data_IF_208618432240
#
_entry.id   IF_208618432240
#
_cell.length_a   1.000
_cell.length_b   1.000
_cell.length_c   1.000
_cell.angle_alpha   90.00
_cell.angle_beta   90.00
_cell.angle_gamma   90.00
#
_symmetry.space_group_name_H-M   'P 1'
#
loop_
_entity.id
_entity.type
_entity.pdbx_description
1 polymer ?
#
# COMPACT_ATOMS: atom_id res chain seq x y z
N UNK A 1 -20.36 15.70 -14.76
CA UNK A 1 -19.44 16.44 -13.85
C UNK A 1 -18.78 17.11 -14.60
N UNK A 2 -18.27 18.25 -14.80
CA UNK A 2 -17.24 19.28 -15.53
C UNK A 2 -16.05 19.10 -14.39
N UNK A 3 -15.03 18.01 -14.41
CA UNK A 3 -13.60 18.21 -13.86
C UNK A 3 -13.14 19.65 -13.72
N UNK A 4 -13.86 20.91 -13.42
CA UNK A 4 -12.93 22.40 -13.28
C UNK A 4 -11.68 21.58 -12.51
N UNK A 5 -10.62 21.17 -12.88
CA UNK A 5 -9.45 21.29 -12.63
C UNK A 5 -8.79 22.21 -11.77
N UNK A 6 -9.74 22.92 -10.42
CA UNK A 6 -9.49 23.27 -9.45
C UNK A 6 -9.22 22.80 -7.82
N UNK A 7 -8.86 21.55 -8.31
CA UNK A 7 -7.66 20.75 -7.03
C UNK A 7 -6.25 21.75 -7.73
N UNK A 8 -5.69 22.90 -6.58
CA UNK A 8 -4.18 22.83 -6.67
C UNK A 8 -3.85 21.41 -6.81
N UNK A 9 -3.02 21.54 -7.88
CA UNK A 9 -1.98 20.33 -8.05
C UNK A 9 -0.72 20.69 -6.51
N UNK A 10 -0.65 20.24 -5.78
CA UNK A 10 0.38 20.41 -4.52
C UNK A 10 1.70 20.70 -5.24
N UNK A 11 1.69 20.48 -6.45
CA UNK A 11 3.20 20.84 -7.21
C UNK A 11 2.86 21.87 -8.36
N UNK A 12 3.72 22.73 -8.66
CA UNK A 12 3.81 23.49 -9.67
C UNK A 12 3.91 22.77 -10.77
N UNK A 13 3.93 23.08 -11.89
CA UNK A 13 4.03 22.75 -13.21
C UNK A 13 5.89 22.47 -13.57
N UNK A 14 6.67 23.02 -12.91
CA UNK A 14 7.85 23.15 -12.49
C UNK A 14 8.34 22.28 -11.40
N UNK A 15 7.67 22.38 -10.58
CA UNK A 15 7.89 21.47 -9.57
C UNK A 15 7.51 19.88 -9.92
N UNK A 16 6.73 19.55 -11.20
CA UNK A 16 6.09 18.16 -11.61
C UNK A 16 7.70 18.28 -12.49
N UNK A 17 7.91 19.50 -13.37
CA UNK A 17 9.03 18.44 -14.35
C UNK A 17 10.40 18.61 -13.25
N UNK A 18 10.64 19.43 -12.27
CA UNK A 18 11.86 18.78 -11.34
C UNK A 18 12.23 17.42 -10.81
N UNK A 19 10.72 17.00 -10.49
CA UNK A 19 10.50 15.82 -9.67
C UNK A 19 11.31 14.70 -10.33
N UNK A 20 11.25 14.21 -11.80
CA UNK A 20 12.25 13.14 -12.29
C UNK A 20 13.81 13.38 -11.98
N UNK A 21 14.20 14.74 -11.85
CA UNK A 21 15.43 15.57 -11.31
C UNK A 21 16.15 15.07 -10.30
N UNK A 22 14.53 15.59 -8.80
CA UNK A 22 15.31 15.63 -7.62
C UNK A 22 15.16 14.17 -7.66
N UNK A 23 14.16 12.90 -8.02
CA UNK A 23 13.84 11.37 -7.32
C UNK A 23 15.41 10.94 -7.88
N UNK A 24 16.10 11.25 -9.11
CA UNK A 24 17.24 10.90 -10.27
C UNK A 24 17.97 11.35 -8.66
N UNK A 25 18.48 12.56 -8.88
CA UNK A 25 19.67 12.95 -7.91
C UNK A 25 19.72 12.12 -6.67
N UNK A 26 18.47 12.20 -5.30
CA UNK A 26 18.20 11.85 -4.69
C UNK A 26 18.12 10.30 -4.09
N UNK A 27 17.78 9.47 -5.39
CA UNK A 27 18.28 8.42 -5.51
C UNK A 27 19.17 7.16 -6.30
N UNK A 28 20.46 8.10 -6.49
CA UNK A 28 21.20 7.53 -7.74
C UNK A 28 22.07 6.14 -7.13
N UNK A 29 21.78 6.00 -5.94
CA UNK A 29 22.45 5.16 -5.05
C UNK A 29 20.94 3.93 -4.61
N UNK A 30 19.68 3.44 -5.25
CA UNK A 30 18.31 3.10 -4.71
C UNK A 30 18.04 2.45 -5.58
N UNK A 31 17.90 3.55 -7.10
CA UNK A 31 17.22 3.03 -8.40
C UNK A 31 17.75 1.36 -8.61
N UNK A 32 17.85 0.40 -8.75
CA UNK A 32 17.63 -0.83 -9.64
C UNK A 32 17.95 -0.40 -10.98
N UNK A 33 18.41 -0.78 -12.01
CA UNK A 33 18.55 -0.48 -13.31
C UNK A 33 17.53 -0.11 -14.13
N UNK A 34 16.41 -0.81 -13.67
CA UNK A 34 14.92 -0.78 -14.30
C UNK A 34 13.95 -1.06 -13.54
N UNK A 35 13.19 -0.31 -13.18
CA UNK A 35 12.18 -0.59 -12.06
C UNK A 35 10.34 -0.87 -13.24
N UNK A 36 10.14 -1.87 -12.44
CA UNK A 36 8.71 -2.31 -13.52
C UNK A 36 7.80 -2.48 -12.24
N UNK A 37 6.75 -1.62 -12.04
CA UNK A 37 5.50 -2.16 -11.09
C UNK A 37 4.50 -2.20 -11.81
N UNK A 38 4.54 -3.20 -10.82
CA UNK A 38 3.05 -4.08 -11.01
C UNK A 38 1.54 -2.85 -10.12
N UNK A 39 1.13 -2.31 -10.33
CA UNK A 39 -0.26 -1.92 -9.78
C UNK A 39 -1.61 -3.04 -9.57
N UNK A 40 -2.10 -3.79 -8.55
CA UNK A 40 -2.74 -4.62 -8.56
C UNK A 40 -3.71 -4.37 -7.62
N UNK A 41 -5.00 -4.73 -7.81
CA UNK A 41 -6.48 -4.16 -7.22
C UNK A 41 -7.45 -5.29 -7.10
N UNK A 42 -7.25 -6.07 -5.92
CA UNK A 42 -9.12 -7.09 -6.10
C UNK A 42 -10.06 -6.14 -5.95
N UNK A 43 -10.84 -6.88 -7.18
CA UNK A 43 -12.15 -5.95 -7.23
C UNK A 43 -13.24 -6.98 -7.07
N UNK A 44 -13.73 -7.06 -5.85
CA UNK A 44 -15.13 -8.02 -5.05
C UNK A 44 -16.31 -8.33 -6.10
N UNK A 45 -16.76 -7.49 -6.40
CA UNK A 45 -18.20 -7.05 -6.83
C UNK A 45 -17.86 -6.36 -8.05
N UNK A 46 -17.06 -6.79 -9.29
CA UNK A 46 -16.43 -5.63 -10.05
C UNK A 46 -16.20 -4.46 -10.43
N UNK A 47 -16.54 -3.53 -9.05
CA UNK A 47 -16.96 -2.38 -8.86
C UNK A 47 -15.63 -1.38 -8.01
N UNK A 48 -15.61 -0.13 -8.71
CA UNK A 48 -14.53 0.15 -8.01
C UNK A 48 -15.04 2.13 -7.29
N UNK A 49 -15.17 2.48 -6.86
CA UNK A 49 -14.92 4.02 -6.20
C UNK A 49 -14.64 5.05 -7.13
N UNK A 50 -15.73 6.06 -7.53
CA UNK A 50 -15.15 7.28 -8.47
C UNK A 50 -13.78 8.18 -7.69
N UNK A 51 -13.80 8.06 -6.75
CA UNK A 51 -12.22 8.72 -6.24
C UNK A 51 -11.29 7.77 -6.20
N UNK A 52 -11.00 6.49 -6.16
CA UNK A 52 -10.15 5.29 -6.41
C UNK A 52 -9.67 5.99 -8.36
N UNK A 53 -10.79 5.90 -8.92
CA UNK A 53 -10.70 6.19 -10.07
C UNK A 53 -9.89 7.49 -10.82
N UNK A 54 -10.14 8.45 -10.04
CA UNK A 54 -9.20 9.78 -9.89
C UNK A 54 -8.07 9.77 -9.17
N UNK A 55 -7.74 8.81 -8.56
CA UNK A 55 -6.52 8.83 -7.88
C UNK A 55 -5.50 7.93 -9.09
N UNK A 56 -5.97 6.93 -9.17
CA UNK A 56 -5.75 5.93 -10.36
C UNK A 56 -5.24 6.56 -11.72
N UNK A 57 -5.69 7.50 -12.13
CA UNK A 57 -5.83 8.22 -13.49
C UNK A 57 -4.47 9.46 -13.29
N UNK A 58 -4.24 9.81 -11.95
CA UNK A 58 -3.21 10.96 -11.66
C UNK A 58 -1.62 10.11 -11.28
N UNK A 59 -2.15 8.80 -11.20
CA UNK A 59 -0.80 7.79 -10.91
C UNK A 59 -0.51 7.25 -12.72
N UNK A 60 -1.27 7.02 -13.37
CA UNK A 60 -0.99 6.81 -14.41
C UNK A 60 0.12 7.92 -15.47
N UNK A 61 -0.79 8.89 -15.58
CA UNK A 61 -0.19 10.31 -15.60
C UNK A 61 1.25 10.64 -15.19
N UNK A 62 1.38 10.47 -13.82
CA UNK A 62 2.67 10.87 -13.24
C UNK A 62 4.18 9.52 -13.63
N UNK A 63 3.45 8.27 -13.39
CA UNK A 63 4.52 7.24 -14.07
C UNK A 63 4.92 7.76 -15.34
N UNK A 64 4.03 7.56 -16.17
CA UNK A 64 3.98 8.10 -17.59
C UNK A 64 5.06 8.88 -17.61
N UNK A 65 4.99 10.32 -17.55
CA UNK A 65 5.44 11.67 -17.56
C UNK A 65 7.08 11.05 -16.68
N UNK A 66 7.31 10.30 -15.92
CA UNK A 66 8.71 9.94 -14.96
C UNK A 66 9.42 8.71 -15.87
N UNK A 67 8.71 8.26 -16.50
CA UNK A 67 9.35 7.15 -17.69
C UNK A 67 9.60 6.17 -17.05
N UNK A 68 8.43 5.32 -15.61
CA UNK A 68 8.33 4.32 -14.99
C UNK A 68 7.78 3.58 -15.58
N UNK A 69 7.87 2.22 -16.43
CA UNK A 69 7.56 0.59 -16.51
C UNK A 69 6.40 0.57 -15.69
N UNK A 70 5.48 0.45 -15.80
CA UNK A 70 4.10 -0.37 -14.95
C UNK A 70 3.00 -1.24 -15.40
N UNK A 71 2.44 -1.72 -15.28
CA UNK A 71 1.27 -2.65 -15.89
C UNK A 71 0.11 -2.58 -14.51
N UNK A 72 -1.20 -2.15 -14.83
CA UNK A 72 -2.23 -2.37 -13.49
C UNK A 72 -2.87 -3.89 -14.20
N UNK A 73 -3.11 -4.82 -12.94
CA UNK A 73 -3.50 -5.68 -12.69
C UNK A 73 -5.01 -6.23 -12.03
N UNK A 74 -5.90 -6.28 -12.60
CA UNK A 74 -7.39 -6.96 -11.95
C UNK A 74 -7.30 -8.11 -11.52
N UNK A 75 -7.93 -8.35 -10.25
CA UNK A 75 -8.66 -9.99 -10.32
C UNK A 75 -10.07 -9.52 -9.86
N UNK A 76 -10.87 -10.18 -10.08
CA UNK A 76 -12.06 -9.78 -10.01
C UNK A 76 -12.95 -11.30 -9.26
N UNK A 77 -13.97 -10.94 -8.78
CA UNK A 77 -14.50 -12.12 -8.45
C UNK A 77 -14.25 -13.08 -7.36
N UNK A 78 -13.60 -12.66 -7.11
CA UNK A 78 -12.91 -13.65 -5.61
C UNK A 78 -13.29 -13.12 -4.28
N UNK A 79 -14.38 -14.13 -3.34
CA UNK A 79 -14.68 -13.25 -2.28
C UNK A 79 -13.77 -13.36 -0.89
N UNK A 80 -12.53 -14.26 -1.45
CA UNK A 80 -11.45 -14.02 -0.28
C UNK A 80 -10.22 -13.04 -0.44
N UNK A 81 -10.19 -12.17 0.06
CA UNK A 81 -9.43 -10.78 -0.57
C UNK A 81 -7.91 -11.58 -0.09
N UNK A 82 -7.37 -12.40 0.93
CA UNK A 82 -6.04 -12.76 1.14
C UNK A 82 -6.33 -13.83 -0.05
N UNK A 83 -6.81 -14.58 -0.53
CA UNK A 83 -6.51 -15.43 -1.51
C UNK A 83 -6.91 -14.54 -2.70
N UNK A 84 -7.50 -13.71 -2.94
CA UNK A 84 -7.03 -12.82 -4.64
C UNK A 84 -5.66 -12.46 -4.30
N UNK A 85 -4.95 -11.81 -3.35
CA UNK A 85 -3.87 -11.50 -2.97
C UNK A 85 -2.32 -12.67 -3.71
N UNK A 86 -3.15 -13.67 -2.71
CA UNK A 86 -1.84 -14.58 -2.85
C UNK A 86 -1.37 -15.04 -4.50
N UNK A 87 -2.68 -15.00 -5.16
CA UNK A 87 -2.91 -15.23 -6.69
C UNK A 87 -1.87 -13.74 -7.31
N UNK A 88 -2.16 -12.77 -6.27
CA UNK A 88 -1.74 -11.99 -7.68
C UNK A 88 -0.15 -11.99 -7.06
N UNK A 89 0.11 -12.38 -6.00
CA UNK A 89 1.58 -12.53 -5.59
C UNK A 89 2.34 -13.56 -6.33
N UNK A 90 1.55 -14.84 -6.96
CA UNK A 90 2.03 -15.89 -7.41
C UNK A 90 2.34 -15.38 -9.03
N UNK A 91 1.41 -14.77 -9.27
CA UNK A 91 1.51 -14.16 -11.32
C UNK A 91 2.35 -13.67 -10.78
N UNK A 92 2.77 -11.98 -10.02
CA UNK A 92 3.92 -10.80 -9.88
C UNK A 92 5.27 -12.13 -10.36
N UNK A 93 5.72 -13.20 -9.13
CA UNK A 93 6.90 -13.91 -8.92
C UNK A 93 7.27 -14.33 -10.54
N UNK A 94 6.08 -14.84 -11.85
CA UNK A 94 5.89 -15.46 -12.95
C UNK A 94 6.51 -14.36 -13.87
N UNK A 95 6.73 -13.22 -13.82
CA UNK A 95 6.97 -12.06 -14.30
C UNK A 95 8.22 -11.86 -13.90
N UNK A 96 9.88 -12.19 -14.58
CA UNK A 96 11.43 -11.61 -14.09
C UNK A 96 11.64 -10.10 -14.00
N UNK A 97 10.53 -9.33 -15.31
CA UNK A 97 10.81 -8.31 -15.08
C UNK A 97 9.86 -6.83 -14.28
N UNK A 98 9.03 -7.71 -12.88
CA UNK A 98 8.44 -7.11 -12.38
C UNK A 98 9.23 -6.63 -11.06
N UNK A 99 9.66 -5.72 -10.50
CA UNK A 99 10.55 -5.25 -9.03
C UNK A 99 9.43 -4.97 -8.35
N UNK A 100 8.49 -4.60 -8.23
CA UNK A 100 7.35 -3.78 -7.03
C UNK A 100 5.92 -3.96 -7.64
N UNK A 101 5.34 -4.67 -6.35
CA UNK A 101 3.92 -5.07 -7.06
C UNK A 101 3.54 -4.16 -5.83
N UNK A 102 2.38 -3.39 -6.44
CA UNK A 102 1.72 -2.13 -5.28
C UNK A 102 -0.07 -2.80 -5.25
N UNK A 103 -0.04 -3.20 -4.42
CA UNK A 103 -1.64 -3.09 -4.15
C UNK A 103 -2.34 -2.25 -3.57
N UNK A 104 -3.33 -2.00 -3.74
CA UNK A 104 -4.88 -0.81 -3.59
C UNK A 104 -5.77 -1.36 -3.78
N UNK A 105 -6.75 -0.98 -3.01
CA UNK A 105 -8.01 -1.74 -3.00
C UNK A 105 -9.30 -0.89 -3.33
N UNK A 106 -10.05 -1.25 -3.99
CA UNK A 106 -11.03 -0.27 -5.20
C UNK A 106 -11.96 0.28 -4.14
N UNK A 107 -11.68 1.11 -3.09
CA UNK A 107 -12.68 1.65 -2.32
C UNK A 107 -11.42 2.79 -1.59
N UNK A 108 -10.13 2.51 -2.19
CA UNK A 108 -9.31 3.71 -1.77
C UNK A 108 -9.83 4.84 -2.26
N UNK A 109 -9.51 6.09 -1.63
CA UNK A 109 -8.66 7.21 -2.51
C UNK A 109 -6.70 7.76 -1.93
N UNK A 110 -6.12 8.74 -2.91
CA UNK A 110 -4.72 8.65 -2.70
C UNK A 110 -4.03 10.05 -3.18
N UNK A 111 -3.54 10.51 -2.35
CA UNK A 111 -2.73 11.50 -3.30
C UNK A 111 -1.17 10.84 -4.04
N UNK A 112 -1.50 10.94 -5.77
CA UNK A 112 -0.84 10.45 -6.33
C UNK A 112 0.71 10.07 -6.18
N UNK A 113 1.33 11.59 -5.30
CA UNK A 113 2.97 11.64 -5.30
C UNK A 113 2.98 10.54 -3.94
N UNK A 114 2.35 10.18 -3.32
CA UNK A 114 2.72 9.56 -2.23
C UNK A 114 2.81 7.91 -2.44
N UNK A 115 2.42 7.56 -3.59
CA UNK A 115 2.36 6.12 -4.50
C UNK A 115 3.99 6.35 -5.12
N UNK A 116 4.22 7.22 -5.80
CA UNK A 116 5.33 7.72 -7.01
C UNK A 116 6.34 7.32 -5.71
N UNK A 117 6.06 8.60 -4.82
CA UNK A 117 7.12 8.41 -3.33
C UNK A 117 7.47 6.66 -2.97
N UNK A 118 6.68 6.40 -2.40
CA UNK A 118 7.11 4.76 -1.72
C UNK A 118 7.57 3.94 -3.08
N UNK A 119 7.13 3.91 -4.21
CA UNK A 119 8.02 3.04 -5.23
C UNK A 119 9.09 3.64 -5.24
N UNK A 120 10.29 5.04 -5.14
CA UNK A 120 11.64 5.09 -4.83
C UNK A 120 11.90 4.75 -3.31
N UNK A 121 11.11 4.68 -2.63
CA UNK A 121 11.76 4.81 -1.15
C UNK A 121 12.40 3.13 -1.39
N UNK A 122 13.96 2.69 -0.37
CA UNK A 122 14.57 1.75 -0.26
C UNK A 122 13.92 0.42 0.25
N UNK A 123 12.83 0.84 1.31
CA UNK A 123 12.04 -0.49 1.98
C UNK A 123 11.67 -1.62 1.26
N UNK A 124 11.85 -2.92 1.75
CA UNK A 124 10.91 -3.65 0.94
C UNK A 124 9.91 -4.23 1.15
N UNK A 125 8.72 -3.42 2.43
CA UNK A 125 8.03 -3.73 2.64
C UNK A 125 7.12 -2.13 2.98
N UNK A 126 6.41 -1.57 2.27
CA UNK A 126 5.50 -0.13 2.91
C UNK A 126 4.56 0.11 2.16
N UNK A 127 3.52 0.16 3.33
CA UNK A 127 2.11 0.59 3.34
C UNK A 127 1.89 2.25 3.73
N UNK A 128 0.44 2.73 3.53
CA UNK A 128 0.01 3.99 4.02
C UNK A 128 -0.88 3.12 4.83
N UNK A 129 -1.06 4.45 5.98
CA UNK A 129 -2.13 4.11 6.75
C UNK A 129 -3.56 4.61 6.38
N UNK A 130 -5.10 4.10 6.51
CA UNK A 130 -6.02 4.96 6.25
C UNK A 130 -6.40 4.92 7.36
N UNK A 131 -7.87 5.62 7.26
CA UNK A 131 -8.90 5.35 8.04
C UNK A 131 -10.02 3.96 8.02
N UNK A 132 -9.92 2.99 9.31
CA UNK A 132 -11.07 2.20 9.34
C UNK A 132 -12.55 2.90 8.98
N UNK A 133 -13.12 1.88 8.33
CA UNK A 133 -14.50 2.26 8.09
C UNK A 133 -15.78 2.34 9.53
N UNK A 134 -15.37 2.90 10.76
CA UNK A 134 -15.95 2.78 11.57
C UNK A 134 -16.51 4.86 12.25
N UNK A 135 -16.82 4.78 13.53
CA UNK A 135 -17.33 5.78 14.11
C UNK A 135 -15.91 6.72 14.54
N UNK A 136 -15.13 5.69 14.84
CA UNK A 136 -14.06 5.66 16.05
C UNK A 136 -12.65 6.28 15.00
N UNK A 137 -12.29 7.10 15.53
CA UNK A 137 -10.97 7.84 15.16
C UNK A 137 -9.58 6.17 15.60
N UNK A 138 -9.79 5.43 14.26
CA UNK A 138 -8.96 4.43 14.47
C UNK A 138 -8.16 4.35 13.16
N UNK A 139 -7.15 3.81 12.90
CA UNK A 139 -6.22 3.08 11.50
C UNK A 139 -5.93 2.35 11.57
N UNK A 140 -5.73 1.69 10.07
CA UNK A 140 -5.74 0.49 9.99
C UNK A 140 -3.97 -0.39 9.77
N UNK A 141 -3.26 0.51 10.28
CA UNK A 141 -1.90 -0.01 10.29
C UNK A 141 -1.28 0.60 11.48
N UNK A 142 -0.86 -0.22 12.35
CA UNK A 142 0.12 -0.08 13.36
C UNK A 142 1.22 -0.20 13.49
N UNK A 143 1.91 1.30 14.23
CA UNK A 143 3.32 1.52 14.37
C UNK A 143 3.60 0.57 15.28
N UNK A 144 5.41 0.09 15.16
CA UNK A 144 5.95 -0.12 16.50
C UNK A 144 6.24 0.67 17.69
N UNK A 145 6.18 0.36 18.49
CA UNK A 145 6.40 1.55 19.98
C UNK A 145 7.92 1.22 20.33
N UNK A 146 8.49 2.32 20.93
CA UNK A 146 9.54 2.12 22.13
C UNK A 146 9.72 3.39 22.76
N UNK A 147 10.06 2.75 24.08
CA UNK A 147 9.67 3.62 24.85
C UNK A 147 10.57 5.47 25.29
N UNK A 148 10.20 6.13 25.14
CA UNK A 148 11.83 7.22 25.66
C UNK A 148 11.93 7.37 26.63
N UNK A 149 12.72 9.09 26.81
CA UNK A 149 13.22 9.01 27.76
C UNK A 149 12.34 10.11 28.90
N UNK A 150 11.35 9.89 28.12
CA UNK A 150 10.23 10.99 28.79
C UNK A 150 9.27 10.05 29.67
N UNK A 151 9.46 8.90 29.38
CA UNK A 151 8.77 7.46 29.67
C UNK A 151 7.22 7.24 29.10
N UNK A 152 7.26 8.14 27.97
CA UNK A 152 6.45 8.18 27.06
C UNK A 152 6.65 6.96 25.77
N UNK A 153 5.26 6.47 25.58
CA UNK A 153 5.77 5.30 24.10
C UNK A 153 6.07 6.29 23.13
N UNK A 154 6.99 6.67 21.95
CA UNK A 154 6.85 7.24 20.26
C UNK A 154 7.20 5.84 20.05
N UNK A 155 6.78 6.14 18.54
CA UNK A 155 6.54 5.24 17.29
C UNK A 155 8.07 5.44 17.36
N UNK A 156 8.33 4.28 16.98
CA UNK A 156 9.49 3.66 16.24
C UNK A 156 9.95 4.04 14.67
N UNK A 157 10.76 4.97 14.33
CA UNK A 157 10.92 5.31 13.03
C UNK A 157 12.53 6.38 12.74
N UNK A 158 12.43 6.31 11.19
CA UNK A 158 13.46 7.59 11.04
C UNK A 158 12.58 8.95 9.76
N UNK A 159 13.45 9.88 10.06
CA UNK A 159 13.10 11.08 9.21
C UNK A 159 13.70 10.56 7.80
N UNK A 160 13.55 11.06 6.89
CA UNK A 160 13.69 11.12 5.95
C UNK A 160 14.66 12.46 5.41
N UNK A 161 15.48 12.32 4.48
CA UNK A 161 15.96 13.97 4.27
C UNK A 161 14.93 14.69 4.08
N UNK A 162 14.20 14.59 3.54
CA UNK A 162 12.60 15.70 2.87
C UNK A 162 12.00 16.02 4.03
N UNK A 163 12.14 15.60 5.40
CA UNK A 163 11.81 15.96 6.84
C UNK A 163 10.57 14.98 6.89
N UNK A 164 10.46 14.09 5.94
CA UNK A 164 9.09 13.02 5.90
C UNK A 164 9.29 12.02 7.10
N UNK A 165 8.90 11.79 7.96
CA UNK A 165 8.89 10.63 8.99
C UNK A 165 8.11 8.71 8.11
N UNK A 166 9.04 7.78 8.38
CA UNK A 166 8.65 6.61 7.83
C UNK A 166 9.05 5.83 9.42
N UNK A 167 7.97 5.28 9.84
CA UNK A 167 7.10 4.30 11.11
C UNK A 167 7.69 2.87 10.53
N UNK A 168 8.55 2.39 11.67
CA UNK A 168 8.35 0.82 11.58
C UNK A 168 7.15 0.66 12.18
N UNK A 169 6.33 -0.56 11.02
CA UNK A 169 5.44 -1.12 11.53
C UNK A 169 5.41 -2.58 12.37
N UNK A 170 4.31 -2.71 12.80
CA UNK A 170 3.81 -4.13 13.78
C UNK A 170 2.98 -4.24 13.13
N UNK A 171 1.97 -3.29 12.43
CA UNK A 171 0.71 -4.17 11.10
C UNK A 171 0.96 -3.21 10.23
N UNK A 172 1.19 -3.58 8.63
CA UNK A 172 0.71 -2.75 7.49
C UNK A 172 -0.37 -3.15 6.83
N UNK A 173 -1.12 -2.44 6.50
CA UNK A 173 -2.52 -2.57 5.74
C UNK A 173 -2.11 -2.79 4.78
N UNK A 174 -2.95 -3.86 4.13
CA UNK A 174 -2.95 -4.67 2.87
C UNK A 174 -3.87 -3.53 1.50
N UNK A 175 -4.21 -2.55 1.98
CA UNK A 175 -5.12 -1.88 0.91
C UNK A 175 -4.57 -1.16 0.57
N UNK A 176 -3.32 -0.09 0.53
CA UNK A 176 -2.08 0.36 0.35
C UNK A 176 -0.71 0.03 0.49
N UNK A 177 -0.35 -0.93 0.09
CA UNK A 177 0.98 -1.19 -0.03
C UNK A 177 1.55 -1.34 -0.54
N UNK A 178 3.13 -1.53 -0.98
CA UNK A 178 4.22 -1.69 -1.94
C UNK A 178 5.14 -2.86 -1.23
N UNK A 179 5.02 -3.84 -1.82
CA UNK A 179 6.10 -4.98 -1.62
C UNK A 179 7.13 -5.21 -2.31
N UNK A 180 8.58 -5.10 -2.50
CA UNK A 180 9.46 -5.35 -3.81
C UNK A 180 9.59 -7.31 -3.69
N UNK A 181 9.81 -7.63 -4.97
CA UNK A 181 9.88 -8.92 -5.09
C UNK A 181 11.05 -10.01 -4.55
N UNK A 182 12.11 -9.03 -4.15
CA UNK A 182 13.06 -9.68 -2.76
C UNK A 182 12.32 -10.06 -1.68
N UNK A 183 11.30 -9.02 -0.84
CA UNK A 183 10.43 -9.48 0.14
C UNK A 183 9.84 -10.51 -0.36
N UNK A 184 9.01 -10.89 -0.98
CA UNK A 184 8.29 -12.32 -1.41
C UNK A 184 9.03 -13.61 -1.83
N UNK A 185 10.28 -13.61 -1.90
CA UNK A 185 11.44 -14.42 -2.37
C UNK A 185 12.04 -14.79 -1.02
N UNK A 186 12.50 -13.69 0.19
CA UNK A 186 12.84 -13.98 1.23
C UNK A 186 11.70 -14.88 2.24
N UNK A 187 10.34 -14.38 2.22
CA UNK A 187 9.13 -15.39 2.34
C UNK A 187 9.21 -16.67 2.22
N UNK A 188 9.58 -17.19 0.71
CA UNK A 188 9.21 -18.08 0.03
C UNK A 188 10.76 -19.02 1.01
N UNK A 189 11.59 -18.67 0.96
CA UNK A 189 12.71 -19.28 1.06
C UNK A 189 12.70 -19.55 2.81
N UNK A 190 12.42 -18.66 3.67
CA UNK A 190 11.77 -18.47 5.22
C UNK A 190 10.87 -19.94 5.66
N UNK A 191 9.48 -19.86 4.27
CA UNK A 191 8.24 -20.77 4.55
C UNK A 191 8.05 -21.84 3.16
N UNK A 192 9.20 -22.22 3.04
CA UNK A 192 8.97 -23.41 2.11
C UNK A 192 8.15 -24.37 1.81
N UNK A 193 7.35 -24.63 2.90
CA UNK A 193 6.23 -25.47 3.10
C UNK A 193 4.49 -24.65 3.31
N UNK A 194 4.64 -23.20 3.54
CA UNK A 194 3.70 -22.47 3.74
C UNK A 194 3.00 -22.10 2.16
N UNK A 195 2.31 -23.10 2.00
CA UNK A 195 1.82 -22.89 0.38
C UNK A 195 0.47 -23.82 0.24
N UNK A 196 -0.40 -23.95 -0.35
CA UNK A 196 -1.82 -24.41 -0.98
C UNK A 196 -2.10 -24.65 -2.11
N UNK A 197 -2.70 -25.42 -2.51
CA UNK A 197 -3.33 -25.87 -3.94
C UNK A 197 -4.98 -25.31 -3.47
N UNK A 198 -5.67 -24.77 -4.52
CA UNK A 198 -6.87 -24.36 -4.84
C UNK A 198 -7.45 -26.10 -5.30
N UNK A 199 -8.63 -26.08 -5.09
CA UNK A 199 -9.70 -27.51 -5.51
C UNK A 199 -9.85 -26.90 -6.90
N UNK A 200 -9.55 -28.21 -7.87
CA UNK A 200 -9.99 -27.92 -9.41
C UNK A 200 -10.67 -28.87 -9.87
N UNK A 201 -12.02 -27.80 -10.34
CA UNK A 201 -12.99 -28.62 -10.74
C UNK A 201 -13.11 -29.58 -11.98
N UNK A 202 -11.52 -29.35 -12.38
CA UNK A 202 -11.12 -30.25 -13.52
C UNK A 202 -9.83 -31.48 -13.31
N UNK A 203 -10.05 -32.31 -12.82
CA UNK A 203 -8.91 -33.44 -12.41
C UNK A 203 -7.99 -33.39 -13.14
N UNK A 204 -7.78 -32.96 -14.45
CA UNK A 204 -7.25 -33.09 -15.72
C UNK A 204 -6.10 -32.12 -15.79
N UNK A 205 -6.58 -30.35 -15.00
CA UNK A 205 -5.58 -29.39 -14.66
C UNK A 205 -5.24 -29.22 -13.53
N UNK A 206 -3.82 -29.64 -13.61
CA UNK A 206 -2.98 -29.70 -12.37
C UNK A 206 -3.35 -28.36 -11.70
N UNK A 207 -3.17 -28.43 -10.01
CA UNK A 207 -3.72 -27.81 -9.33
C UNK A 207 -2.21 -27.10 -8.96
N UNK A 208 -2.89 -25.52 -9.73
CA UNK A 208 -1.63 -24.30 -8.77
C UNK A 208 -1.07 -24.53 -7.53
N UNK A 209 -0.05 -23.97 -6.87
CA UNK A 209 0.82 -23.98 -5.79
C UNK A 209 0.87 -22.53 -5.75
N UNK A 210 -0.19 -21.64 -4.64
CA UNK A 210 -0.02 -20.65 -4.23
C UNK A 210 0.83 -20.90 -2.96
N UNK A 211 1.86 -19.71 -2.48
CA UNK A 211 2.09 -19.30 -1.41
C UNK A 211 0.97 -18.72 -0.48
N UNK A 212 0.88 -18.94 0.32
CA UNK A 212 0.56 -18.46 1.65
C UNK A 212 0.47 -16.81 2.01
N UNK A 213 1.31 -16.28 1.60
CA UNK A 213 1.91 -14.61 2.16
C UNK A 213 0.94 -13.99 2.65
N UNK A 214 -0.58 -13.88 2.59
CA UNK A 214 -1.89 -13.27 3.20
C UNK A 214 -2.56 -14.76 3.63
N UNK A 215 -2.95 -14.36 4.95
CA UNK A 215 -4.00 -15.87 5.27
C UNK A 215 -4.59 -15.06 6.39
N UNK A 216 -5.82 -14.95 7.05
CA UNK A 216 -6.44 -15.55 8.19
C UNK A 216 -6.40 -16.39 9.17
N UNK A 217 -6.06 -16.70 9.77
CA UNK A 217 -5.46 -17.66 10.45
C UNK A 217 -5.73 -17.33 12.58
N UNK A 218 -6.30 -18.82 13.06
CA UNK A 218 -6.41 -18.40 14.56
C UNK A 218 -5.09 -18.97 15.37
N UNK A 219 -4.02 -18.63 15.90
CA UNK A 219 -3.25 -18.72 16.79
C UNK A 219 -3.38 -18.72 17.85
N UNK A 220 -2.65 -19.18 18.95
CA UNK A 220 -2.58 -18.79 20.73
C UNK A 220 -3.91 -17.84 20.52
N UNK A 221 -5.14 -18.38 20.44
CA UNK A 221 -6.31 -18.05 20.65
C UNK A 221 -6.59 -16.60 19.93
N UNK A 222 -5.43 -15.99 19.56
CA UNK A 222 -5.81 -14.67 18.44
C UNK A 222 -6.13 -14.84 17.19
N UNK A 223 -7.07 -14.05 16.72
CA UNK A 223 -7.41 -14.20 15.37
C UNK A 223 -6.56 -13.10 14.76
N UNK A 224 -5.89 -13.31 13.57
CA UNK A 224 -4.97 -12.73 12.62
C UNK A 224 -5.64 -12.51 11.47
N UNK A 225 -5.85 -11.42 11.17
CA UNK A 225 -6.42 -10.93 9.91
C UNK A 225 -5.48 -11.14 9.04
N UNK A 226 -5.47 -10.97 7.44
CA UNK A 226 -4.29 -11.26 6.67
C UNK A 226 -3.14 -10.25 6.53
N UNK A 227 -3.56 -8.83 6.67
CA UNK A 227 -2.70 -8.11 6.85
C UNK A 227 -1.47 -8.18 8.29
N UNK A 228 -2.22 -8.43 9.11
CA UNK A 228 -1.80 -8.83 10.38
C UNK A 228 -0.75 -10.22 10.59
N UNK A 229 -1.49 -11.12 9.95
CA UNK A 229 -0.15 -12.39 9.29
C UNK A 229 0.46 -11.97 8.55
N UNK A 230 0.30 -11.62 7.62
CA UNK A 230 1.60 -10.92 6.50
C UNK A 230 2.32 -10.02 7.45
N UNK A 231 2.62 -9.52 7.99
CA UNK A 231 3.09 -8.69 8.72
C UNK A 231 4.07 -9.39 9.95
N UNK A 232 3.63 -10.29 10.11
CA UNK A 232 3.82 -11.04 11.13
C UNK A 232 4.73 -11.87 10.90
N UNK A 233 4.62 -12.80 9.54
CA UNK A 233 5.34 -13.35 9.22
C UNK A 233 6.30 -12.88 7.86
N UNK A 234 6.45 -11.78 7.55
CA UNK A 234 7.45 -10.70 7.33
C UNK A 234 8.76 -10.24 8.03
N UNK A 235 8.31 -9.64 9.40
CA UNK A 235 9.06 -9.87 10.74
C UNK A 235 9.71 -11.02 10.96
N UNK A 236 8.86 -12.47 11.00
CA UNK A 236 9.37 -13.81 11.22
C UNK A 236 9.87 -14.19 10.40
N UNK A 237 10.39 -13.46 8.76
CA UNK A 237 11.17 -13.69 8.07
C UNK A 237 12.75 -13.01 8.30
N UNK A 238 12.87 -12.45 9.32
CA UNK A 238 13.93 -11.10 9.07
C UNK A 238 13.61 -9.88 8.23
N UNK A 239 12.32 -8.95 7.43
CA UNK A 239 11.93 -8.27 7.35
C UNK A 239 11.47 -7.28 8.20
N UNK A 240 11.86 -5.88 7.98
CA UNK A 240 11.03 -4.66 8.25
C UNK A 240 10.17 -4.50 7.23
N UNK A 241 8.61 -4.34 8.21
CA UNK A 241 7.59 -3.72 7.39
C UNK A 241 7.78 -2.11 7.96
N UNK A 242 7.05 -1.13 6.88
CA UNK A 242 7.24 0.32 7.10
C UNK A 242 5.59 0.87 6.79
N UNK A 243 5.30 1.84 7.67
CA UNK A 243 4.39 2.76 7.62
C UNK A 243 5.02 4.23 6.63
N UNK A 244 4.08 4.72 5.80
CA UNK A 244 4.75 5.63 4.85
C UNK A 244 3.28 6.46 5.39
N UNK A 245 3.36 7.74 6.90
CA UNK A 245 2.29 7.89 7.49
C UNK A 245 2.01 9.41 6.61
N UNK A 246 2.76 9.86 5.34
CA UNK A 246 2.01 11.34 5.04
C UNK A 246 1.47 10.77 4.09
N UNK A 247 0.29 10.71 3.45
CA UNK A 247 -0.70 10.09 2.73
C UNK A 247 -1.77 10.90 2.83
N UNK A 248 -2.37 11.83 2.33
CA UNK A 248 -3.87 11.79 2.48
C UNK A 248 -4.73 10.71 2.04
N UNK A 249 -5.39 9.55 2.44
CA UNK A 249 -6.24 8.92 2.22
C UNK A 249 -7.68 8.55 2.01
N UNK A 250 -8.26 8.70 1.50
CA UNK A 250 -9.90 7.75 1.98
C UNK A 250 -10.49 6.54 1.66
N UNK A 251 -11.07 6.15 2.46
CA UNK A 251 -11.36 5.18 2.11
C UNK A 251 -13.31 5.01 2.38
N UNK A 252 -13.95 4.29 1.63
CA UNK A 252 -14.88 4.60 0.94
C UNK A 252 -15.58 3.02 1.04
N UNK A 253 -17.40 3.60 1.45
CA UNK A 253 -17.94 2.43 1.71
C UNK A 253 -19.75 3.18 1.33
N UNK A 254 -20.47 2.97 2.28
CA UNK A 254 -22.13 3.62 2.90
C UNK A 254 -21.30 5.12 2.54
N UNK A 255 -20.60 5.64 3.33
CA UNK A 255 -19.81 6.94 3.12
C UNK A 255 -18.36 6.65 3.14
N UNK A 256 -17.57 8.06 3.11
CA UNK A 256 -16.39 8.39 2.70
C UNK A 256 -15.55 8.28 3.86
N UNK A 257 -14.36 7.97 4.73
CA UNK A 257 -13.89 8.15 5.62
C UNK A 257 -12.10 8.57 5.38
N UNK A 258 -12.29 10.12 5.75
CA UNK A 258 -11.07 10.52 5.25
C UNK A 258 -9.68 10.66 6.08
N UNK A 259 -8.81 11.22 5.87
CA UNK A 259 -7.39 11.28 7.13
C UNK A 259 -5.92 11.46 6.14
N UNK A 260 -4.76 12.42 7.36
CA UNK A 260 -3.91 11.89 7.50
C UNK A 260 -3.07 11.44 8.41
N UNK A 261 -2.42 10.37 8.50
CA UNK A 261 -2.18 9.68 9.34
C UNK A 261 -1.06 10.64 10.54
N UNK A 262 0.28 11.30 9.86
CA UNK A 262 0.85 12.00 10.24
C UNK A 262 0.73 13.06 10.92
N UNK A 263 -0.18 13.73 10.52
CA UNK A 263 -1.37 14.69 11.05
C UNK A 263 -2.19 14.18 12.47
N UNK A 264 -2.69 12.79 12.09
CA UNK A 264 -3.03 12.26 13.58
C UNK A 264 -2.31 12.42 14.99
N UNK A 265 -1.27 11.63 14.16
CA UNK A 265 0.24 11.32 15.37
C UNK A 265 0.74 12.63 15.53
N UNK A 266 0.59 13.57 14.96
CA UNK A 266 0.88 15.13 15.34
C UNK A 266 -0.12 15.62 16.05
N UNK A 267 -1.21 15.13 17.02
CA UNK A 267 -1.94 15.78 17.57
C UNK A 267 -2.70 16.70 17.02
N UNK A 268 -3.05 17.13 15.55
CA UNK A 268 -4.00 17.28 14.43
C UNK A 268 -5.05 17.70 15.00
N UNK A 269 -5.83 18.36 15.14
CA UNK A 269 -7.43 18.61 15.59
C UNK A 269 -8.03 17.27 13.87
N UNK A 270 -8.76 16.49 14.24
CA UNK A 270 -10.02 15.34 13.08
C UNK A 270 -10.08 15.96 12.50
N UNK A 271 -8.57 15.05 11.48
CA UNK A 271 -8.37 15.61 10.01
C UNK A 271 -9.56 15.34 9.30
N UNK A 272 -10.49 14.86 9.69
CA UNK A 272 -11.64 14.03 8.97
C UNK A 272 -12.94 15.06 8.97
N UNK A 273 -12.77 16.86 9.50
CA UNK A 273 -13.40 17.62 9.41
C UNK A 273 -12.49 18.72 8.07
N UNK A 274 -11.71 18.74 7.79
CA UNK A 274 -10.68 19.31 7.08
C UNK A 274 -11.81 19.76 5.70
N UNK A 275 -11.36 21.34 5.11
CA UNK A 275 -12.07 21.44 4.16
C UNK A 275 -11.61 20.87 2.90
N UNK A 276 -10.40 20.57 2.92
CA UNK A 276 -9.58 19.99 1.96
C UNK A 276 -10.34 18.43 1.39
N UNK A 277 -11.55 17.92 1.88
CA UNK A 277 -11.45 16.43 1.54
C UNK A 277 -13.35 16.71 1.76
N UNK A 278 -14.03 18.19 2.05
CA UNK A 278 -15.92 17.96 1.93
C UNK A 278 -15.40 18.36 0.47
N UNK A 279 -15.16 17.66 -1.04
CA UNK A 279 -15.87 17.81 -1.44
C UNK A 279 -17.39 17.03 -1.59
N UNK A 280 -18.88 18.07 -1.01
CA UNK A 280 -20.14 17.88 -1.38
C UNK A 280 -20.07 17.24 -2.31
N UNK A 281 -20.28 15.72 -2.72
CA UNK A 281 -20.87 15.08 -3.48
C UNK A 281 -22.61 16.01 -3.44
N UNK A 282 -22.83 16.21 -4.59
CA UNK A 282 -23.92 16.49 -4.90
C UNK A 282 -24.17 15.82 -6.01
#
# INVERSE_FOLDING_TARGET
TRITGKNQSILTPEQAKALPQMYADAKKPYLPMRTKVIIATPFYELKGFSPYISSMVHVVKLLTQMGVEFEFWELSGDSYVHRARNTICARFLEDPAATDLFFIDSDMQWNPEALVNMIFLPEDVIGGSYPVKNNWASWTSIPEFEQGEDGKNHPRGRILPDGTALLKAYVVAGGFLRIKRIALEKFKEKYPDLWYNEPSADPSNPTRRYHSFFMSQVEDHLLYGEDMWFSKKMREAGLETWIYPNVNMGHYGVKGWTGNYHAFLSGAKDTRDSPEFNTKVH
#
